data_IF_366722434450
#
_entry.id   IF_366722434450
#
_cell.length_a   1.000
_cell.length_b   1.000
_cell.length_c   1.000
_cell.angle_alpha   90.00
_cell.angle_beta   90.00
_cell.angle_gamma   90.00
#
_symmetry.space_group_name_H-M   'P 1'
#
loop_
_entity.id
_entity.type
_entity.pdbx_description
1 polymer ?
#
# COMPACT_ATOMS: atom_id res chain seq x y z
N UNK A 1 -47.69 -52.64 38.94
CA UNK A 1 -46.58 -52.57 40.14
C UNK A 1 -46.12 -53.68 40.51
N UNK A 2 -44.73 -54.05 40.09
CA UNK A 2 -43.17 -53.24 40.62
C UNK A 2 -41.81 -52.68 39.43
N UNK A 3 -41.19 -52.07 40.47
CA UNK A 3 -39.85 -51.44 39.98
C UNK A 3 -39.05 -52.11 39.26
N UNK A 4 -38.19 -52.07 38.08
CA UNK A 4 -37.18 -52.45 37.26
C UNK A 4 -36.05 -51.82 38.40
N UNK A 5 -34.92 -52.81 38.91
CA UNK A 5 -34.26 -53.51 38.49
C UNK A 5 -32.80 -53.22 38.98
N UNK A 6 -31.99 -53.56 40.17
CA UNK A 6 -30.95 -53.30 40.41
C UNK A 6 -29.85 -54.23 39.38
N UNK A 7 -29.14 -53.66 38.70
CA UNK A 7 -27.54 -53.85 37.97
C UNK A 7 -26.32 -53.99 38.99
N UNK A 8 -26.42 -55.31 39.34
CA UNK A 8 -24.59 -55.07 39.42
C UNK A 8 -24.22 -55.27 38.23
N UNK A 9 -23.18 -54.46 37.97
CA UNK A 9 -21.39 -54.56 37.13
C UNK A 9 -20.48 -54.52 37.55
N UNK A 10 -19.92 -55.02 37.00
CA UNK A 10 -18.25 -55.35 38.00
C UNK A 10 -17.66 -53.73 38.16
N UNK A 11 -16.73 -53.92 38.89
CA UNK A 11 -15.77 -52.73 39.31
C UNK A 11 -14.93 -52.36 37.82
N UNK A 12 -14.82 -51.11 37.82
CA UNK A 12 -13.86 -50.34 37.18
C UNK A 12 -13.83 -48.66 37.09
N UNK A 13 -12.98 -48.74 38.44
CA UNK A 13 -13.55 -47.05 38.84
C UNK A 13 -12.38 -46.18 37.73
N UNK A 14 -12.88 -45.84 36.81
CA UNK A 14 -12.00 -44.90 35.87
C UNK A 14 -12.18 -43.15 36.45
N UNK A 15 -11.29 -43.35 37.10
CA UNK A 15 -10.82 -41.92 37.50
C UNK A 15 -10.47 -41.33 36.15
N UNK A 16 -11.47 -40.43 35.60
CA UNK A 16 -11.01 -39.00 34.73
C UNK A 16 -10.30 -38.14 35.12
N UNK A 17 -9.38 -38.43 35.38
CA UNK A 17 -8.07 -37.03 35.59
C UNK A 17 -8.46 -35.76 34.63
N UNK A 18 -9.03 -35.27 34.74
CA UNK A 18 -8.98 -33.82 33.79
C UNK A 18 -7.81 -33.16 33.80
N UNK A 19 -6.71 -33.59 33.27
CA UNK A 19 -5.84 -32.63 32.87
C UNK A 19 -6.15 -31.94 31.88
N UNK A 20 -6.14 -30.76 32.83
CA UNK A 20 -6.31 -29.36 31.61
C UNK A 20 -4.98 -28.84 31.50
N UNK A 21 -4.41 -29.49 30.71
CA UNK A 21 -3.20 -29.12 29.51
C UNK A 21 -3.06 -27.74 29.58
N UNK A 22 -2.12 -27.48 30.75
CA UNK A 22 -1.69 -25.99 30.82
C UNK A 22 -1.31 -25.48 29.26
N UNK A 23 -1.91 -23.91 28.67
CA UNK A 23 -1.60 -23.79 27.73
C UNK A 23 0.16 -23.38 27.51
N UNK A 24 0.90 -23.20 26.89
CA UNK A 24 1.66 -22.68 26.35
C UNK A 24 2.01 -21.64 26.79
N UNK A 25 2.73 -20.79 28.31
CA UNK A 25 2.71 -18.88 28.22
C UNK A 25 3.39 -18.50 27.10
N UNK A 26 2.82 -17.44 26.63
CA UNK A 26 2.99 -16.76 25.34
C UNK A 26 4.36 -16.25 25.63
N UNK A 27 5.56 -16.46 25.25
CA UNK A 27 6.74 -15.95 25.16
C UNK A 27 6.45 -14.53 25.09
N UNK A 28 6.10 -13.65 26.37
CA UNK A 28 6.14 -12.08 26.41
C UNK A 28 7.53 -11.71 26.24
N UNK A 29 7.50 -10.81 24.93
CA UNK A 29 8.85 -10.08 23.95
C UNK A 29 9.23 -9.29 24.90
N UNK A 30 10.47 -9.26 25.08
CA UNK A 30 11.33 -8.29 26.01
C UNK A 30 11.05 -6.83 25.46
N UNK A 31 10.36 -6.60 24.70
CA UNK A 31 10.26 -5.48 24.06
C UNK A 31 8.96 -4.92 24.54
N UNK A 32 7.68 -5.63 25.18
CA UNK A 32 6.58 -5.36 24.86
C UNK A 32 6.36 -4.20 26.27
N UNK A 33 5.69 -3.27 25.37
CA UNK A 33 5.74 -1.98 26.52
C UNK A 33 6.49 -1.06 26.65
N UNK A 34 7.97 -1.48 26.02
CA UNK A 34 9.21 -0.40 25.71
C UNK A 34 8.38 0.68 24.41
N UNK A 35 7.87 1.73 24.88
CA UNK A 35 7.83 3.04 23.77
C UNK A 35 8.61 3.39 22.66
N UNK A 36 8.23 2.61 21.70
CA UNK A 36 8.86 3.01 20.39
C UNK A 36 9.40 4.11 20.12
N UNK A 37 10.03 4.81 20.41
CA UNK A 37 10.45 6.33 19.84
C UNK A 37 9.72 7.14 18.58
N UNK A 38 9.73 8.00 18.27
CA UNK A 38 9.08 8.39 17.30
C UNK A 38 9.79 7.50 15.91
N UNK A 39 8.88 7.38 15.09
CA UNK A 39 9.03 6.26 13.84
C UNK A 39 10.05 7.25 13.00
N UNK A 40 11.24 6.86 12.86
CA UNK A 40 12.30 7.64 11.97
C UNK A 40 11.58 7.99 10.53
N UNK A 41 11.76 9.07 9.86
CA UNK A 41 11.15 9.60 8.64
C UNK A 41 11.26 8.50 7.18
N UNK A 42 10.66 8.00 6.45
CA UNK A 42 11.18 7.24 5.27
C UNK A 42 12.62 7.98 4.55
N UNK A 43 13.36 7.63 4.41
CA UNK A 43 14.23 8.25 3.23
C UNK A 43 13.77 8.05 2.35
N UNK A 44 14.60 9.11 0.91
CA UNK A 44 13.86 9.07 -0.50
C UNK A 44 14.64 7.66 -1.01
N UNK A 45 13.61 7.56 -1.76
CA UNK A 45 14.32 5.93 -2.51
C UNK A 45 15.38 6.77 -3.80
N UNK A 46 16.49 6.02 -4.11
CA UNK A 46 17.35 6.12 -4.44
C UNK A 46 16.75 6.43 -6.13
N UNK A 47 17.37 6.76 -7.00
CA UNK A 47 16.92 6.97 -8.85
C UNK A 47 18.26 6.56 -9.24
N UNK A 48 18.53 5.70 -10.33
CA UNK A 48 19.28 5.60 -11.29
C UNK A 48 18.76 5.88 -12.68
N UNK A 49 19.35 6.61 -13.82
CA UNK A 49 18.25 6.98 -15.07
C UNK A 49 19.60 6.12 -16.31
N UNK A 50 18.98 5.52 -17.19
CA UNK A 50 19.31 4.54 -17.81
C UNK A 50 19.61 4.78 -18.94
N UNK A 51 20.37 4.90 -20.25
CA UNK A 51 20.14 5.17 -21.80
C UNK A 51 19.71 5.12 -22.47
N UNK A 52 18.69 3.64 -22.00
CA UNK A 52 17.30 3.56 -22.69
C UNK A 52 16.38 4.13 -23.04
N UNK A 53 16.06 5.10 -22.08
CA UNK A 53 15.20 6.09 -21.61
C UNK A 53 14.33 5.67 -20.85
N UNK A 54 14.49 4.73 -19.88
CA UNK A 54 14.13 3.77 -18.77
C UNK A 54 14.83 4.62 -17.41
N UNK A 55 14.36 4.64 -16.65
CA UNK A 55 14.16 4.94 -14.99
C UNK A 55 14.42 3.98 -13.83
N UNK A 56 15.53 3.28 -13.11
CA UNK A 56 15.57 2.65 -11.88
C UNK A 56 15.23 3.51 -10.67
N UNK A 57 14.03 3.04 -9.89
CA UNK A 57 13.81 3.40 -8.33
C UNK A 57 14.16 2.32 -7.52
N UNK A 58 15.04 2.60 -6.42
CA UNK A 58 15.49 1.71 -5.65
C UNK A 58 14.31 1.30 -4.62
N UNK A 59 13.80 0.65 -4.40
CA UNK A 59 12.60 0.33 -3.34
C UNK A 59 13.43 0.12 -1.87
N UNK A 60 12.69 0.37 -1.19
CA UNK A 60 13.52 0.64 0.76
C UNK A 60 12.18 0.02 1.46
N UNK A 61 12.25 -0.67 2.68
CA UNK A 61 11.13 -1.01 3.32
C UNK A 61 11.45 -2.45 3.26
N UNK A 62 10.08 -2.91 4.36
CA UNK A 62 10.04 -4.85 4.52
C UNK A 62 10.38 -5.85 3.30
N UNK A 63 9.21 -5.19 2.52
CA UNK A 63 8.88 -6.19 1.06
C UNK A 63 9.49 -5.48 -0.27
N UNK A 64 10.46 -4.59 -0.38
CA UNK A 64 10.88 -3.22 -1.05
C UNK A 64 13.06 -3.64 -1.46
N UNK A 65 13.07 -3.96 -0.15
CA UNK A 65 14.79 -4.42 -0.31
C UNK A 65 15.42 -4.97 -0.91
N UNK A 66 16.09 -4.51 -1.93
CA UNK A 66 17.29 -5.05 -3.10
C UNK A 66 16.17 -5.03 -4.27
N UNK A 67 15.39 -4.90 -4.60
CA UNK A 67 14.32 -4.74 -5.66
C UNK A 67 13.88 -3.27 -6.36
N UNK A 68 13.79 -3.42 -7.30
CA UNK A 68 13.72 -1.81 -8.32
C UNK A 68 12.82 -1.99 -8.77
N UNK A 69 11.93 -0.83 -8.97
CA UNK A 69 11.08 -0.29 -10.03
C UNK A 69 11.72 0.34 -11.01
N UNK A 70 11.06 -0.39 -12.39
CA UNK A 70 11.62 0.49 -13.87
C UNK A 70 10.19 1.60 -13.95
N UNK A 71 10.77 2.48 -14.85
CA UNK A 71 9.58 3.04 -15.30
C UNK A 71 10.25 3.96 -16.19
N UNK A 72 9.36 4.28 -17.00
CA UNK A 72 9.86 5.56 -18.41
C UNK A 72 10.55 6.66 -18.18
N UNK A 73 11.60 7.08 -18.40
CA UNK A 73 12.08 8.53 -17.82
C UNK A 73 10.60 9.57 -18.36
N UNK A 74 10.35 9.69 -19.19
CA UNK A 74 9.18 10.88 -19.24
C UNK A 74 8.17 11.03 -18.43
N UNK A 75 7.70 9.36 -17.39
CA UNK A 75 6.80 9.84 -16.49
C UNK A 75 7.62 9.99 -14.97
N UNK A 76 8.84 10.13 -14.93
CA UNK A 76 10.04 10.24 -13.44
C UNK A 76 9.02 11.45 -12.95
N UNK A 77 9.46 12.55 -13.53
CA UNK A 77 9.39 13.45 -12.28
C UNK A 77 7.67 13.76 -12.04
N UNK A 78 6.14 13.25 -12.72
CA UNK A 78 5.31 13.15 -12.12
C UNK A 78 5.24 12.61 -10.82
N UNK A 79 5.49 11.27 -10.73
CA UNK A 79 5.93 9.97 -10.34
C UNK A 79 6.63 10.41 -8.77
N UNK A 80 8.09 11.07 -8.99
CA UNK A 80 8.67 11.52 -7.43
C UNK A 80 7.78 12.90 -7.03
N UNK A 81 7.08 13.69 -8.32
CA UNK A 81 6.73 14.84 -7.72
C UNK A 81 5.48 14.12 -6.46
N UNK A 82 4.63 13.49 -6.94
CA UNK A 82 3.45 12.66 -6.42
C UNK A 82 3.68 11.74 -4.87
N UNK A 83 5.03 11.54 -5.13
CA UNK A 83 5.69 10.70 -4.25
C UNK A 83 6.62 11.01 -3.32
N UNK A 84 6.76 12.17 -3.22
CA UNK A 84 7.69 12.71 -2.39
C UNK A 84 9.05 12.62 -2.44
N UNK A 85 9.85 12.52 -4.00
CA UNK A 85 11.00 11.78 -4.06
C UNK A 85 10.99 10.81 -3.57
N UNK A 86 10.25 9.26 -3.80
CA UNK A 86 9.97 8.09 -3.60
C UNK A 86 10.12 7.99 -2.15
N UNK A 87 9.60 8.45 -1.00
CA UNK A 87 10.04 8.17 -0.08
C UNK A 87 8.21 7.71 0.69
N UNK A 88 7.56 7.65 -0.45
CA UNK A 88 6.24 7.09 -0.26
C UNK A 88 5.85 5.80 -1.15
N UNK A 89 6.36 5.31 -1.98
CA UNK A 89 6.59 4.28 -2.68
C UNK A 89 6.36 3.37 -1.10
N UNK A 90 5.47 2.35 -1.81
CA UNK A 90 4.66 1.10 -0.50
C UNK A 90 5.02 -0.29 -1.77
N UNK A 91 5.85 -0.98 -1.11
CA UNK A 91 5.41 -2.55 -1.48
C UNK A 91 4.59 -2.99 -0.76
N UNK A 92 3.24 -3.84 -1.30
CA UNK A 92 2.42 -4.12 -0.38
C UNK A 92 1.98 -6.01 -0.98
N UNK A 93 2.35 -6.80 -0.46
CA UNK A 93 1.86 -7.91 -0.79
C UNK A 93 0.74 -8.26 -0.45
N UNK A 94 -0.42 -9.32 -1.28
CA UNK A 94 -1.31 -9.75 -1.17
C UNK A 94 -1.36 -10.55 -0.34
N UNK A 95 -2.99 -10.65 0.28
CA UNK A 95 -3.03 -11.58 1.46
C UNK A 95 -2.38 -12.97 0.94
N UNK A 96 -2.45 -13.36 -0.20
CA UNK A 96 -1.87 -14.19 -0.24
C UNK A 96 -0.17 -15.09 -0.16
N UNK A 97 0.68 -13.41 -0.39
CA UNK A 97 1.95 -13.29 -0.40
C UNK A 97 2.26 -13.73 -1.63
N UNK A 98 2.03 -13.76 -2.53
CA UNK A 98 2.30 -14.03 -4.53
C UNK A 98 2.49 -13.17 -5.13
N UNK A 99 1.78 -11.93 -4.90
CA UNK A 99 1.51 -10.78 -5.83
C UNK A 99 1.69 -9.35 -4.99
N UNK A 100 3.18 -9.39 -5.35
CA UNK A 100 3.32 -7.81 -4.69
C UNK A 100 2.58 -6.66 -5.63
N UNK A 101 2.84 -5.89 -5.00
CA UNK A 101 1.86 -4.77 -5.79
C UNK A 101 2.59 -3.43 -5.12
N UNK A 102 3.21 -2.43 -5.95
CA UNK A 102 3.41 -0.65 -5.75
C UNK A 102 2.28 -0.01 -5.43
N UNK A 103 2.10 0.69 -4.27
CA UNK A 103 1.42 1.45 -3.81
C UNK A 103 1.66 2.48 -3.49
N UNK A 104 0.69 3.74 -3.71
CA UNK A 104 1.09 4.96 -3.01
C UNK A 104 0.15 5.19 -2.04
N UNK A 105 0.38 5.88 -1.08
CA UNK A 105 -0.16 6.27 0.54
C UNK A 105 -0.37 7.77 0.67
N UNK A 106 -1.13 7.89 1.87
CA UNK A 106 -0.74 9.61 1.78
C UNK A 106 -1.72 10.68 1.08
N UNK A 107 -1.94 11.65 1.40
CA UNK A 107 -3.10 12.45 1.85
C UNK A 107 -3.58 13.00 -0.27
N UNK A 108 -2.25 12.73 -0.89
CA UNK A 108 -2.33 12.86 -2.30
C UNK A 108 -3.09 11.18 -2.70
N UNK A 109 -2.93 10.21 -2.40
CA UNK A 109 -3.47 9.21 -2.68
C UNK A 109 -5.02 9.33 -2.63
N UNK A 110 -5.16 9.15 -2.02
CA UNK A 110 -6.62 9.52 -0.78
C UNK A 110 -7.45 10.78 -2.07
N UNK A 111 -7.24 12.04 -2.58
CA UNK A 111 -7.67 12.85 -2.76
C UNK A 111 -7.66 12.42 -4.84
N UNK A 112 -6.70 11.61 -4.89
CA UNK A 112 -6.45 10.96 -6.13
C UNK A 112 -7.75 9.79 -6.77
N UNK A 113 -7.91 9.19 -5.22
CA UNK A 113 -9.17 8.47 -5.31
C UNK A 113 -10.87 8.82 -5.05
N UNK A 114 -10.33 10.04 -5.32
CA UNK A 114 -11.94 10.43 -4.26
C UNK A 114 -12.15 10.26 -3.31
N UNK A 115 -11.37 9.42 -2.23
CA UNK A 115 -11.62 8.71 -1.00
C UNK A 115 -11.74 9.32 0.29
N UNK A 116 -12.87 9.42 1.39
CA UNK A 116 -12.32 9.79 2.88
C UNK A 116 -11.56 8.35 3.34
N UNK A 117 -11.42 7.50 3.18
CA UNK A 117 -10.75 6.40 3.78
C UNK A 117 -9.07 6.45 3.36
N UNK A 118 -8.79 6.92 5.25
CA UNK A 118 -7.12 6.91 5.29
C UNK A 118 -6.45 5.96 4.64
N UNK A 119 -6.47 4.76 4.69
CA UNK A 119 -6.50 3.42 4.24
C UNK A 119 -5.84 3.16 3.09
N UNK A 120 -6.82 4.11 1.73
CA UNK A 120 -6.69 3.73 0.54
C UNK A 120 -5.74 4.08 -0.27
N UNK A 121 -5.69 3.39 -1.74
CA UNK A 121 -3.96 3.17 -1.36
C UNK A 121 -4.35 2.69 -3.14
N UNK A 122 -3.41 4.13 -4.38
CA UNK A 122 -3.23 4.25 -5.44
C UNK A 122 -2.15 3.09 -6.02
N UNK A 123 -2.59 2.02 -6.70
CA UNK A 123 -1.60 1.57 -7.22
C UNK A 123 -0.17 2.46 -7.85
N UNK A 124 0.99 2.35 -8.10
CA UNK A 124 1.97 2.61 -9.17
C UNK A 124 1.46 3.07 -10.71
N UNK A 125 0.81 1.76 -11.13
CA UNK A 125 0.43 1.41 -12.08
C UNK A 125 -0.94 2.32 -12.75
N UNK A 126 -1.67 2.54 -11.78
CA UNK A 126 -2.55 3.27 -11.78
C UNK A 126 -2.89 4.63 -12.47
N UNK A 127 -1.78 5.47 -10.98
CA UNK A 127 -1.04 6.33 -11.33
C UNK A 127 -0.44 6.91 -12.38
N UNK A 128 0.49 6.10 -13.60
CA UNK A 128 0.61 6.28 -14.38
C UNK A 128 0.04 6.23 -15.22
N UNK A 129 -0.78 5.40 -15.30
CA UNK A 129 -2.31 5.43 -16.48
C UNK A 129 -3.01 6.21 -16.26
N UNK A 130 -3.27 7.19 -15.39
CA UNK A 130 -4.20 8.59 -14.98
C UNK A 130 -5.67 7.74 -14.88
N UNK A 131 -5.32 6.50 -14.47
CA UNK A 131 -6.69 5.92 -14.51
C UNK A 131 -6.77 5.70 -12.79
N UNK A 132 -8.69 6.03 -12.61
CA UNK A 132 -8.68 6.35 -11.23
C UNK A 132 -9.82 5.06 -10.68
N UNK A 133 -10.89 4.41 -11.75
CA UNK A 133 -11.42 3.43 -11.45
C UNK A 133 -10.98 1.68 -11.65
N UNK A 134 -12.05 0.97 -11.00
CA UNK A 134 -11.62 -0.21 -10.63
C UNK A 134 -12.29 -0.71 -11.84
N UNK A 135 -12.73 -0.32 -12.58
CA UNK A 135 -13.65 -1.21 -14.00
C UNK A 135 -12.71 -1.77 -15.37
N UNK A 136 -11.04 -0.88 -15.12
CA UNK A 136 -10.16 -1.61 -16.18
C UNK A 136 -8.85 -2.08 -15.11
N UNK A 137 -7.91 -2.86 -15.41
CA UNK A 137 -6.83 -3.46 -15.11
C UNK A 137 -5.92 -3.21 -15.60
N UNK A 138 -5.01 -2.66 -15.05
CA UNK A 138 -3.31 -2.16 -15.85
C UNK A 138 -2.91 -3.72 -15.69
N UNK A 139 -1.89 -4.39 -16.80
CA UNK A 139 -1.40 -5.16 -17.24
C UNK A 139 -0.03 -5.20 -17.73
N UNK A 140 1.12 -5.60 -17.01
CA UNK A 140 2.52 -5.76 -17.11
C UNK A 140 2.72 -7.16 -18.65
N UNK A 141 2.83 -7.05 -19.71
CA UNK A 141 3.45 -8.26 -20.70
C UNK A 141 3.99 -8.73 -20.23
N UNK A 142 5.13 -8.47 -19.96
CA UNK A 142 6.41 -9.62 -19.10
C UNK A 142 5.91 -10.14 -17.96
N UNK A 143 4.79 -9.60 -17.37
CA UNK A 143 4.06 -10.08 -15.89
C UNK A 143 5.20 -9.58 -14.44
N UNK A 144 6.08 -8.30 -15.00
CA UNK A 144 7.13 -8.44 -13.70
C UNK A 144 6.21 -6.83 -13.15
N UNK A 145 5.73 -6.93 -12.15
CA UNK A 145 4.46 -6.12 -11.13
C UNK A 145 5.91 -4.84 -10.85
N UNK A 146 7.43 -4.79 -11.59
CA UNK A 146 7.93 -3.87 -11.26
C UNK A 146 8.48 -2.85 -12.00
N UNK A 147 8.02 -3.55 -13.44
CA UNK A 147 8.61 -3.25 -14.78
C UNK A 147 7.30 -2.11 -15.37
N UNK A 148 6.55 -1.29 -14.87
CA UNK A 148 5.93 -0.29 -15.36
C UNK A 148 6.19 0.82 -16.00
N UNK A 149 7.18 0.79 -17.65
CA UNK A 149 7.61 1.20 -18.51
C UNK A 149 6.58 1.24 -19.44
N UNK A 150 6.45 2.14 -20.22
CA UNK A 150 5.34 2.78 -21.35
C UNK A 150 4.93 1.47 -22.13
N UNK A 151 5.89 0.72 -22.75
CA UNK A 151 6.07 -0.21 -23.58
C UNK A 151 5.25 -1.63 -23.22
N UNK A 152 5.43 -1.89 -21.40
CA UNK A 152 5.36 -3.24 -20.96
C UNK A 152 3.85 -2.70 -20.37
N UNK A 153 2.72 -1.43 -20.03
CA UNK A 153 1.91 -1.47 -19.50
C UNK A 153 0.42 -1.72 -20.68
N UNK A 154 -0.48 -1.94 -20.19
CA UNK A 154 -1.59 -2.23 -21.30
C UNK A 154 -2.68 -1.94 -20.16
N UNK A 155 -3.89 -1.96 -21.11
CA UNK A 155 -5.40 -1.93 -20.56
C UNK A 155 -5.84 -3.21 -20.50
N UNK A 156 -6.12 -4.06 -19.58
CA UNK A 156 -7.48 -5.34 -19.78
C UNK A 156 -8.77 -4.74 -19.57
N UNK A 157 -9.87 -4.63 -20.44
CA UNK A 157 -11.69 -4.54 -19.86
C UNK A 157 -12.02 -5.95 -19.39
N UNK A 158 -12.10 -6.50 -17.99
CA UNK A 158 -12.40 -7.33 -18.09
C UNK A 158 -13.74 -8.09 -18.42
N UNK A 159 -14.70 -6.90 -18.70
CA UNK A 159 -15.83 -7.13 -19.25
C UNK A 159 -15.85 -7.64 -20.57
N UNK A 160 -14.94 -7.57 -21.26
CA UNK A 160 -15.12 -8.09 -22.78
C UNK A 160 -13.43 -8.89 -22.80
N UNK A 161 -12.75 -9.08 -22.13
CA UNK A 161 -11.37 -9.89 -21.60
C UNK A 161 -10.95 -9.29 -22.30
N UNK A 162 -10.89 -7.72 -23.28
CA UNK A 162 -9.81 -7.36 -24.18
C UNK A 162 -8.62 -6.74 -23.59
N UNK A 163 -7.71 -6.67 -24.45
CA UNK A 163 -5.92 -5.99 -23.74
C UNK A 163 -6.01 -4.77 -24.81
N UNK A 164 -6.18 -3.69 -24.15
CA UNK A 164 -6.25 -2.20 -25.39
C UNK A 164 -4.33 -1.39 -25.06
N UNK A 165 -4.14 -0.91 -26.28
CA UNK A 165 -2.72 0.31 -25.93
C UNK A 165 -3.11 1.04 -25.25
N UNK A 166 -1.96 1.59 -24.20
CA UNK A 166 -2.45 2.80 -23.34
C UNK A 166 -2.36 4.22 -24.36
N UNK A 167 -3.32 5.01 -24.48
CA UNK A 167 -3.15 6.52 -25.00
C UNK A 167 -2.35 7.04 -23.94
N UNK A 168 -1.52 6.77 -24.25
CA UNK A 168 -0.22 8.25 -23.04
C UNK A 168 -0.04 9.76 -22.85
N UNK A 169 -0.44 10.43 -23.98
CA UNK A 169 -0.72 11.45 -24.62
C UNK A 169 -1.95 11.84 -23.62
N UNK A 170 -3.03 11.07 -23.36
CA UNK A 170 -4.77 10.98 -22.89
C UNK A 170 -4.03 10.84 -21.23
N UNK A 171 -3.36 9.71 -21.07
CA UNK A 171 -2.74 9.42 -19.62
C UNK A 171 -1.91 10.50 -19.05
N UNK A 172 -1.00 11.14 -19.60
CA UNK A 172 0.03 12.12 -19.25
C UNK A 172 -1.01 13.78 -18.73
N UNK A 173 -1.93 13.98 -19.44
CA UNK A 173 -3.15 14.76 -19.50
C UNK A 173 -4.17 14.89 -17.82
N UNK A 174 -4.56 13.87 -18.67
CA UNK A 174 -5.42 13.51 -17.31
C UNK A 174 -4.62 13.20 -15.74
N UNK A 175 -2.92 12.65 -15.58
CA UNK A 175 -2.59 12.76 -14.29
C UNK A 175 -2.30 13.66 -14.07
N UNK A 176 -2.02 14.65 -15.11
CA UNK A 176 -1.23 16.41 -14.78
C UNK A 176 -2.12 17.07 -13.70
N UNK A 177 -3.26 17.17 -14.78
CA UNK A 177 -4.59 17.84 -14.32
C UNK A 177 -5.47 17.22 -12.98
N UNK A 178 -4.95 15.92 -12.28
CA UNK A 178 -5.66 15.23 -11.16
C UNK A 178 -4.72 15.79 -10.07
N UNK A 179 -3.02 15.92 -10.51
CA UNK A 179 -1.95 16.20 -9.79
C UNK A 179 -2.23 17.81 -9.21
N UNK A 180 -2.79 18.40 -10.01
CA UNK A 180 -2.86 19.90 -10.00
C UNK A 180 -4.11 19.77 -9.07
N UNK A 181 -4.80 19.27 -9.41
CA UNK A 181 -6.49 19.03 -8.26
C UNK A 181 -6.18 18.70 -6.67
N UNK A 182 -5.44 17.66 -6.77
CA UNK A 182 -4.33 17.07 -5.72
C UNK A 182 -3.59 18.50 -5.01
N UNK A 183 -3.25 19.32 -5.32
CA UNK A 183 -2.41 20.00 -5.15
C UNK A 183 -3.01 21.25 -4.44
N UNK A 184 -3.79 21.97 -5.12
CA UNK A 184 -5.01 23.13 -5.04
C UNK A 184 -6.31 22.73 -3.64
N UNK A 185 -6.33 21.57 -3.67
CA UNK A 185 -6.87 20.74 -1.95
C UNK A 185 -6.01 21.20 -0.77
N UNK A 186 -4.67 21.34 -0.95
CA UNK A 186 -3.67 22.09 0.69
C UNK A 186 -3.91 22.77 0.52
N UNK A 187 -4.06 24.13 -0.23
CA UNK A 187 -4.46 25.40 0.18
C UNK A 187 -5.47 25.96 0.70
N UNK A 188 -6.73 25.27 1.37
CA UNK A 188 -7.49 25.48 1.61
C UNK A 188 -7.56 24.82 3.45
N UNK A 189 -6.91 24.53 3.78
CA UNK A 189 -6.60 23.25 4.95
C UNK A 189 -5.34 23.52 5.98
N UNK A 190 -4.98 24.86 5.35
CA UNK A 190 -3.80 25.86 6.27
C UNK A 190 -3.95 26.33 7.70
N UNK A 191 -4.50 25.64 8.78
CA UNK A 191 -5.00 26.73 9.48
C UNK A 191 -4.22 28.18 10.16
N UNK A 192 -5.30 29.16 9.36
CA UNK A 192 -4.46 30.64 10.08
C UNK A 192 -3.87 30.27 11.40
N UNK A 193 -2.32 30.64 11.13
CA UNK A 193 -1.71 30.93 12.29
C UNK A 193 -2.29 32.09 12.89
N UNK A 194 -2.64 32.15 14.42
CA UNK A 194 -3.27 33.56 14.84
C UNK A 194 -2.01 34.48 14.35
N UNK A 195 -2.40 35.57 14.29
CA UNK A 195 -2.35 36.86 13.84
C UNK A 195 -1.04 37.72 15.06
N UNK A 196 0.26 37.33 15.01
CA UNK A 196 0.77 38.00 15.71
C UNK A 196 0.72 38.58 16.99
N UNK A 197 0.96 38.68 18.38
CA UNK A 197 1.56 39.07 19.82
C UNK A 197 2.15 39.97 19.24
N UNK A 198 1.46 41.67 19.16
CA UNK A 198 2.29 42.86 19.46
C UNK A 198 3.59 42.85 20.45
N UNK A 199 4.63 43.55 20.49
CA UNK A 199 5.54 43.58 21.30
C UNK A 199 5.32 44.36 22.40
N UNK A 200 5.65 44.04 23.50
CA UNK A 200 5.00 44.93 24.72
C UNK A 200 5.80 45.92 24.73
N UNK A 201 5.63 47.26 24.64
CA UNK A 201 6.53 48.71 24.77
C UNK A 201 6.86 48.24 26.20
N UNK A 202 8.22 48.68 26.76
CA UNK A 202 8.38 49.59 28.14
C UNK A 202 8.23 51.23 27.89
#
# INVERSE_FOLDING_TARGET
MPTPCTSVTDGLTSTFTETTASQPARKQRCDAGKPHGPRQPRKASPVTRMDNGTALIGLTGRHGTGKQLRVSTADLPDLLAFTDNGTRLQMVMDGTGKHPTLRLNGPNAQRWQHSENTRDLVTVARFLVGETHGGRRIRCKDHDPFNLTRDNLEVLVPAIEETFPIDWEKAVTDRQAKMQECCEGQTIHRPQEPAGSLPATA
#
